data_IF_664699496991
#
_entry.id   IF_664699496991
#
_cell.length_a   1.000
_cell.length_b   1.000
_cell.length_c   1.000
_cell.angle_alpha   90.00
_cell.angle_beta   90.00
_cell.angle_gamma   90.00
#
_symmetry.space_group_name_H-M   'P 1'
#
loop_
_entity.id
_entity.type
_entity.pdbx_description
1 polymer ?
#
# COMPACT_ATOMS: atom_id res chain seq x y z
N UNK A 1 1.66 -59.82 5.19
CA UNK A 1 1.06 -58.63 4.98
C UNK A 1 1.66 -57.87 4.34
N UNK A 2 0.31 -57.08 3.22
CA UNK A 2 1.03 -56.03 2.11
C UNK A 2 1.01 -54.84 2.45
N UNK A 3 1.97 -53.53 2.24
CA UNK A 3 1.47 -52.56 2.00
C UNK A 3 2.91 -51.73 1.49
N UNK A 4 2.51 -51.44 0.18
CA UNK A 4 3.89 -50.82 -0.75
C UNK A 4 3.43 -49.37 -0.88
N UNK A 5 4.17 -48.29 -0.32
CA UNK A 5 4.16 -46.96 -0.19
C UNK A 5 4.58 -46.61 -1.53
N UNK A 6 3.68 -46.43 -2.89
CA UNK A 6 4.05 -46.20 -4.06
C UNK A 6 4.44 -44.42 -4.24
N UNK A 7 5.62 -44.48 -4.78
CA UNK A 7 5.81 -42.76 -4.80
C UNK A 7 4.99 -41.76 -5.66
N UNK A 8 4.29 -40.80 -5.19
CA UNK A 8 3.69 -39.78 -5.01
C UNK A 8 4.47 -39.11 -6.14
N UNK A 9 4.39 -39.13 -7.58
CA UNK A 9 4.20 -38.30 -8.48
C UNK A 9 4.04 -36.91 -8.36
N UNK A 10 4.48 -36.13 -9.28
CA UNK A 10 4.25 -34.48 -9.34
C UNK A 10 3.15 -34.44 -9.36
N UNK A 11 2.21 -33.38 -8.94
CA UNK A 11 0.83 -33.07 -8.85
C UNK A 11 1.34 -32.12 -10.07
N UNK A 12 0.06 -32.01 -11.24
CA UNK A 12 0.10 -31.04 -12.21
C UNK A 12 -0.46 -30.36 -12.26
N UNK A 13 0.20 -28.81 -12.86
CA UNK A 13 -0.40 -27.31 -12.58
C UNK A 13 -1.81 -27.31 -13.11
N UNK A 14 -2.60 -26.97 -11.94
CA UNK A 14 -3.98 -26.67 -12.31
C UNK A 14 -4.16 -25.66 -13.20
N UNK A 15 -4.31 -26.06 -14.77
CA UNK A 15 -4.67 -25.08 -15.60
C UNK A 15 -5.65 -24.14 -15.47
N UNK A 16 -6.15 -22.91 -15.22
CA UNK A 16 -6.93 -22.62 -15.05
C UNK A 16 -7.83 -22.90 -15.97
N UNK A 17 -9.38 -23.15 -16.27
CA UNK A 17 -9.53 -23.31 -17.14
C UNK A 17 -10.02 -22.19 -18.32
N UNK A 18 -9.86 -22.60 -19.94
CA UNK A 18 -9.76 -21.52 -21.14
C UNK A 18 -10.65 -20.98 -20.90
N UNK A 19 -10.90 -19.87 -21.02
CA UNK A 19 -12.35 -18.81 -20.33
C UNK A 19 -13.24 -19.24 -22.22
N UNK A 20 -14.38 -19.71 -21.41
CA UNK A 20 -15.18 -20.36 -22.57
C UNK A 20 -15.91 -19.40 -23.35
N UNK A 21 -15.71 -18.60 -24.54
CA UNK A 21 -16.24 -17.74 -25.18
C UNK A 21 -17.82 -17.65 -25.05
N UNK A 22 -18.48 -16.47 -24.37
CA UNK A 22 -20.06 -16.21 -24.46
C UNK A 22 -20.55 -17.19 -23.51
N UNK A 23 -21.28 -16.80 -22.27
CA UNK A 23 -22.45 -17.83 -21.71
C UNK A 23 -23.53 -17.68 -22.32
N UNK A 24 -24.09 -18.71 -23.01
CA UNK A 24 -25.29 -19.38 -23.71
C UNK A 24 -26.28 -18.73 -23.04
N UNK A 25 -26.93 -17.82 -24.19
CA UNK A 25 -28.46 -17.06 -23.50
C UNK A 25 -29.94 -17.81 -24.04
N UNK A 26 -29.53 -19.44 -24.20
CA UNK A 26 -30.82 -19.97 -24.89
C UNK A 26 -31.79 -19.95 -24.18
N UNK A 27 -32.08 -19.51 -22.51
CA UNK A 27 -32.50 -19.75 -21.39
C UNK A 27 -33.38 -18.19 -21.07
N UNK A 28 -33.33 -17.14 -21.82
CA UNK A 28 -33.58 -16.27 -21.55
C UNK A 28 -34.75 -15.77 -22.66
N UNK A 29 -35.89 -14.80 -22.19
CA UNK A 29 -36.74 -14.30 -23.05
C UNK A 29 -35.57 -13.31 -24.16
N UNK A 30 -36.36 -13.06 -25.11
CA UNK A 30 -35.68 -12.24 -26.32
C UNK A 30 -35.70 -10.82 -25.84
N UNK A 31 -35.82 -9.69 -24.85
CA UNK A 31 -36.27 -9.02 -24.37
C UNK A 31 -35.06 -8.81 -23.26
N UNK A 32 -34.65 -10.00 -22.34
CA UNK A 32 -33.58 -10.15 -21.51
C UNK A 32 -32.20 -10.60 -22.15
N UNK A 33 -32.42 -11.04 -23.26
CA UNK A 33 -31.48 -11.43 -24.19
C UNK A 33 -30.71 -10.21 -24.58
N UNK A 34 -31.88 -9.29 -25.28
CA UNK A 34 -31.74 -7.66 -25.66
C UNK A 34 -31.11 -6.76 -24.73
N UNK A 35 -31.20 -7.21 -23.73
CA UNK A 35 -30.55 -6.28 -22.73
C UNK A 35 -29.26 -6.51 -21.75
N UNK A 36 -29.13 -8.33 -21.98
CA UNK A 36 -28.05 -8.71 -21.75
C UNK A 36 -26.92 -8.43 -22.93
N UNK A 37 -27.15 -8.39 -23.98
CA UNK A 37 -25.97 -8.12 -25.58
C UNK A 37 -25.68 -6.84 -24.97
N UNK A 38 -26.64 -5.68 -25.03
CA UNK A 38 -26.76 -4.33 -24.41
C UNK A 38 -25.63 -4.15 -23.44
N UNK A 39 -25.74 -4.71 -22.07
CA UNK A 39 -24.64 -4.68 -21.60
C UNK A 39 -23.43 -5.24 -22.37
N UNK A 40 -23.34 -6.57 -22.34
CA UNK A 40 -21.76 -6.72 -23.22
C UNK A 40 -21.29 -5.97 -24.24
N UNK A 41 -21.81 -5.35 -24.89
CA UNK A 41 -21.33 -4.47 -25.93
C UNK A 41 -21.08 -2.82 -25.24
N UNK A 42 -21.97 -2.50 -24.45
CA UNK A 42 -21.43 -1.51 -24.07
C UNK A 42 -20.45 -1.75 -22.80
N UNK A 43 -20.03 -2.70 -22.01
CA UNK A 43 -18.45 -2.94 -21.66
C UNK A 43 -17.65 -3.50 -22.77
N UNK A 44 -17.56 -3.75 -23.80
CA UNK A 44 -16.47 -4.04 -24.72
C UNK A 44 -16.37 -2.66 -25.56
N UNK A 45 -17.24 -1.56 -25.48
CA UNK A 45 -17.05 -0.21 -25.64
C UNK A 45 -15.91 0.39 -25.19
N UNK A 46 -16.64 -0.01 -23.87
CA UNK A 46 -15.93 0.49 -22.56
C UNK A 46 -14.13 0.34 -22.84
N UNK A 47 -13.98 -1.09 -22.57
CA UNK A 47 -13.07 -1.70 -22.86
C UNK A 47 -11.91 -1.41 -24.04
N UNK A 48 -12.67 -1.50 -25.64
CA UNK A 48 -11.60 -0.77 -26.75
C UNK A 48 -11.51 1.01 -26.13
N UNK A 49 -12.23 1.35 -25.98
CA UNK A 49 -11.80 2.80 -25.38
C UNK A 49 -11.22 2.50 -24.22
N UNK A 50 -11.18 2.16 -23.32
CA UNK A 50 -9.57 1.90 -22.41
C UNK A 50 -8.71 1.38 -23.27
N UNK A 51 -8.24 0.00 -23.85
CA UNK A 51 -7.51 -0.24 -24.74
C UNK A 51 -6.97 0.93 -26.09
N UNK A 52 -8.41 1.40 -26.54
CA UNK A 52 -8.10 2.27 -27.61
C UNK A 52 -6.88 3.52 -26.78
N UNK A 53 -7.49 4.45 -25.67
CA UNK A 53 -6.62 5.12 -24.67
C UNK A 53 -5.19 4.82 -24.04
N UNK A 54 -5.30 3.48 -23.76
CA UNK A 54 -3.74 2.51 -23.26
C UNK A 54 -3.15 2.27 -24.87
N UNK A 55 -3.24 2.17 -25.73
CA UNK A 55 -2.85 2.31 -27.01
C UNK A 55 -2.24 3.46 -27.41
N UNK A 56 -2.81 4.80 -27.12
CA UNK A 56 -2.73 5.90 -27.35
C UNK A 56 -1.62 6.45 -26.38
N UNK A 57 -1.69 6.39 -25.15
CA UNK A 57 -0.45 6.85 -24.40
C UNK A 57 0.95 6.15 -24.75
N UNK A 58 1.18 4.21 -24.57
CA UNK A 58 1.60 3.78 -24.86
C UNK A 58 2.28 3.93 -26.33
N UNK A 59 1.53 4.43 -27.25
CA UNK A 59 1.95 5.39 -28.49
C UNK A 59 2.48 6.65 -27.99
N UNK A 60 1.83 7.36 -27.34
CA UNK A 60 2.58 8.64 -27.17
C UNK A 60 3.85 8.40 -26.28
N UNK A 61 4.41 7.70 -25.41
CA UNK A 61 5.40 7.16 -25.01
C UNK A 61 6.54 6.82 -25.92
N UNK A 62 6.00 5.87 -26.89
CA UNK A 62 6.73 5.20 -27.64
C UNK A 62 7.20 5.82 -29.25
N UNK A 63 6.05 7.05 -29.18
CA UNK A 63 5.98 7.55 -30.37
C UNK A 63 6.83 8.85 -29.87
N UNK A 64 8.93 9.37 -30.39
CA UNK A 64 9.16 10.20 -30.20
C UNK A 64 8.64 11.29 -30.99
N UNK A 65 8.67 12.93 -31.03
CA UNK A 65 8.30 13.88 -31.84
C UNK A 65 9.18 14.16 -32.80
N UNK A 66 9.16 13.70 -33.89
CA UNK A 66 10.08 14.98 -35.01
C UNK A 66 9.26 15.13 -36.03
N UNK A 67 8.68 16.51 -36.20
CA UNK A 67 7.32 16.87 -37.00
C UNK A 67 8.58 17.69 -38.20
N UNK A 68 9.53 17.14 -39.28
CA UNK A 68 10.24 17.74 -39.96
C UNK A 68 10.25 16.88 -41.64
N UNK A 69 9.26 16.76 -41.80
CA UNK A 69 9.64 16.31 -44.02
C UNK A 69 9.93 17.11 -44.26
N UNK A 70 10.95 16.95 -45.21
CA UNK A 70 10.70 15.62 -46.65
C UNK A 70 12.41 15.15 -46.61
N UNK A 71 11.72 14.11 -46.54
CA UNK A 71 12.46 12.47 -47.94
C UNK A 71 14.14 12.53 -47.10
N UNK A 72 14.60 11.93 -46.35
CA UNK A 72 15.24 10.73 -46.74
C UNK A 72 15.42 10.01 -45.24
N UNK A 73 16.30 8.76 -45.33
CA UNK A 73 16.12 7.56 -44.74
C UNK A 73 17.15 7.71 -43.29
N UNK A 74 16.71 7.34 -42.36
CA UNK A 74 18.00 6.73 -40.97
C UNK A 74 17.56 7.36 -39.37
N UNK A 75 16.66 6.76 -39.36
CA UNK A 75 17.32 6.56 -37.17
C UNK A 75 17.47 7.85 -36.76
N UNK A 76 16.78 8.61 -35.38
CA UNK A 76 17.11 8.20 -34.39
C UNK A 76 15.45 8.75 -33.47
N UNK A 77 15.23 8.50 -32.33
CA UNK A 77 13.90 8.36 -31.36
C UNK A 77 14.10 10.45 -30.93
N UNK A 78 12.26 11.10 -31.27
CA UNK A 78 12.63 12.82 -30.61
C UNK A 78 11.89 12.88 -29.62
N UNK A 79 11.77 13.84 -29.23
CA UNK A 79 11.64 14.41 -27.94
C UNK A 79 9.82 14.95 -27.86
N UNK A 80 8.96 14.50 -26.55
CA UNK A 80 7.78 15.02 -26.50
C UNK A 80 7.43 16.77 -26.52
N UNK A 81 6.69 16.97 -26.86
CA UNK A 81 6.10 18.53 -27.21
C UNK A 81 6.49 19.10 -26.12
N UNK A 82 7.64 20.11 -25.81
CA UNK A 82 8.22 20.78 -24.54
C UNK A 82 7.39 21.82 -23.35
N UNK A 83 5.93 22.08 -24.01
CA UNK A 83 5.38 22.80 -22.97
C UNK A 83 4.17 21.83 -22.17
N UNK A 84 4.35 20.13 -22.85
CA UNK A 84 3.69 19.10 -21.71
C UNK A 84 4.71 18.36 -21.04
N UNK A 85 5.81 18.22 -21.69
CA UNK A 85 6.78 17.61 -21.09
C UNK A 85 7.52 18.96 -19.92
N UNK A 86 7.44 19.92 -19.87
CA UNK A 86 7.88 20.57 -18.97
C UNK A 86 6.36 20.27 -17.51
N UNK A 87 5.13 20.50 -17.97
CA UNK A 87 4.21 19.99 -17.32
C UNK A 87 4.45 18.70 -16.27
N UNK A 88 4.87 17.46 -17.17
CA UNK A 88 4.72 16.79 -16.54
C UNK A 88 6.14 16.35 -15.11
N UNK A 89 6.94 17.15 -15.71
CA UNK A 89 8.04 17.05 -14.64
C UNK A 89 8.13 17.75 -13.54
N UNK A 90 7.33 19.07 -13.92
CA UNK A 90 6.85 19.93 -12.97
C UNK A 90 6.03 19.05 -11.84
N UNK A 91 5.10 18.29 -12.34
CA UNK A 91 4.27 17.66 -11.66
C UNK A 91 4.69 16.28 -10.96
N UNK A 92 5.55 15.86 -11.68
CA UNK A 92 6.55 14.97 -10.81
C UNK A 92 7.34 15.27 -9.65
N UNK A 93 8.22 16.87 -10.20
CA UNK A 93 8.42 16.97 -8.66
C UNK A 93 7.55 17.55 -7.92
N UNK A 94 6.28 18.69 -7.91
CA UNK A 94 5.61 18.55 -6.86
C UNK A 94 4.91 17.63 -6.09
N UNK A 95 4.45 16.33 -7.05
CA UNK A 95 3.95 14.79 -6.30
C UNK A 95 5.51 14.45 -5.48
N UNK A 96 6.57 14.31 -5.56
CA UNK A 96 7.93 14.37 -5.03
C UNK A 96 7.83 15.08 -4.10
N UNK A 97 8.11 16.55 -3.81
CA UNK A 97 8.12 17.26 -3.30
C UNK A 97 7.29 17.41 -2.04
N UNK A 98 5.46 17.43 -2.34
CA UNK A 98 4.46 17.03 -1.48
C UNK A 98 4.69 15.25 -0.94
N UNK A 99 5.10 14.18 -1.06
CA UNK A 99 5.70 13.24 -0.63
C UNK A 99 6.85 13.50 0.52
N UNK A 100 7.64 13.90 0.16
CA UNK A 100 8.69 14.34 1.01
C UNK A 100 8.82 15.76 2.18
N UNK A 101 7.32 16.36 1.92
CA UNK A 101 7.03 17.60 2.32
C UNK A 101 5.75 16.46 4.03
N UNK A 102 4.95 15.73 2.88
CA UNK A 102 4.36 14.87 4.10
C UNK A 102 5.32 13.73 4.98
N UNK A 103 6.58 13.43 4.55
CA UNK A 103 7.31 12.73 5.32
C UNK A 103 8.21 13.83 6.46
N UNK A 104 8.20 14.92 6.28
CA UNK A 104 8.89 16.05 7.08
C UNK A 104 7.49 16.45 7.92
N UNK A 105 6.34 16.37 7.35
CA UNK A 105 5.69 16.91 8.59
C UNK A 105 5.31 15.64 9.56
N UNK A 106 5.24 14.37 9.46
CA UNK A 106 5.16 13.24 10.14
C UNK A 106 6.59 12.63 10.89
N UNK A 107 7.85 13.33 10.37
CA UNK A 107 9.12 12.59 11.06
C UNK A 107 9.93 14.11 11.59
N UNK A 108 9.47 15.62 11.22
CA UNK A 108 10.12 16.44 11.49
C UNK A 108 9.82 17.50 12.41
N UNK A 109 8.67 17.34 13.11
CA UNK A 109 8.04 18.10 14.04
C UNK A 109 7.32 17.41 15.08
N UNK A 110 7.95 16.41 15.42
CA UNK A 110 7.97 15.95 16.80
C UNK A 110 9.17 15.75 18.03
N UNK A 111 9.77 16.23 18.29
CA UNK A 111 10.57 16.27 19.23
C UNK A 111 11.44 14.93 19.52
N UNK A 112 12.98 14.70 19.85
CA UNK A 112 13.07 13.68 20.39
C UNK A 112 13.28 13.75 21.76
N UNK A 113 12.10 13.99 22.26
CA UNK A 113 11.61 14.21 23.74
C UNK A 113 10.85 12.32 23.70
N UNK A 114 11.85 11.58 24.56
CA UNK A 114 11.54 10.09 24.39
C UNK A 114 9.50 10.41 25.10
N UNK A 115 8.79 9.60 23.93
CA UNK A 115 7.39 9.33 24.47
C UNK A 115 7.36 8.36 25.16
N UNK A 116 5.94 8.33 26.11
CA UNK A 116 5.14 7.00 27.31
C UNK A 116 5.05 5.44 26.35
N UNK A 117 5.89 4.78 26.30
CA UNK A 117 5.80 3.45 25.65
C UNK A 117 4.84 2.43 26.38
N UNK A 118 3.86 3.24 26.34
CA UNK A 118 2.53 2.63 27.14
C UNK A 118 1.47 3.11 26.10
N UNK A 119 1.37 4.38 26.52
CA UNK A 119 0.23 5.03 25.70
C UNK A 119 0.53 5.83 24.15
N UNK A 120 1.94 5.91 23.86
CA UNK A 120 2.09 6.49 22.84
C UNK A 120 1.91 8.43 22.59
N UNK A 121 1.44 8.91 23.65
CA UNK A 121 0.41 9.95 23.32
C UNK A 121 1.15 10.75 24.21
N UNK A 122 1.70 10.64 25.45
CA UNK A 122 2.57 11.48 26.74
C UNK A 122 3.52 12.09 25.89
N UNK A 123 4.53 12.56 25.67
CA UNK A 123 5.72 13.51 25.58
C UNK A 123 6.54 13.27 26.90
N UNK A 124 7.53 13.04 27.23
CA UNK A 124 7.88 13.54 28.57
C UNK A 124 9.37 14.75 28.13
N UNK A 125 9.22 15.77 29.06
CA UNK A 125 10.80 16.69 29.13
C UNK A 125 11.18 15.65 29.80
N UNK A 126 13.18 16.35 29.98
CA UNK A 126 14.06 15.89 30.69
C UNK A 126 13.75 15.65 31.70
N UNK A 127 14.44 14.53 32.37
CA UNK A 127 13.81 13.77 33.89
C UNK A 127 12.67 13.52 34.10
N UNK A 128 11.61 13.72 33.14
CA UNK A 128 9.94 13.62 33.84
C UNK A 128 9.77 12.02 33.08
N UNK A 129 8.83 11.09 33.59
CA UNK A 129 8.17 9.89 33.18
C UNK A 129 9.18 8.68 34.89
N UNK A 130 8.48 7.77 34.68
CA UNK A 130 9.09 6.63 35.57
C UNK A 130 9.05 5.29 34.71
N UNK A 131 10.72 5.15 35.13
CA UNK A 131 11.08 3.22 34.90
C UNK A 131 10.33 2.29 35.21
N UNK A 132 9.42 1.57 34.69
CA UNK A 132 9.05 -0.17 35.38
C UNK A 132 10.53 -0.66 35.93
N UNK A 133 10.32 -0.97 36.95
CA UNK A 133 10.97 -2.20 37.51
C UNK A 133 11.76 -3.55 37.15
N UNK A 134 10.57 -3.67 36.28
CA UNK A 134 10.65 -5.15 35.46
C UNK A 134 11.10 -4.99 34.37
N UNK A 135 10.34 -4.34 33.10
CA UNK A 135 10.95 -4.50 31.89
C UNK A 135 11.59 -2.96 31.47
N UNK A 136 11.97 -2.02 32.34
CA UNK A 136 12.54 -0.74 32.00
C UNK A 136 11.74 0.40 31.34
N UNK A 137 10.95 0.15 30.87
CA UNK A 137 9.59 1.07 30.02
C UNK A 137 9.69 2.38 30.45
N UNK A 138 9.63 2.89 29.71
CA UNK A 138 9.34 4.68 30.48
C UNK A 138 8.01 4.77 30.17
N UNK A 139 7.07 4.82 31.02
CA UNK A 139 6.21 5.22 31.37
C UNK A 139 5.21 6.86 32.03
N UNK A 140 4.18 6.99 31.56
CA UNK A 140 3.49 8.38 32.24
C UNK A 140 2.76 8.06 33.42
N UNK A 141 2.61 9.22 34.30
CA UNK A 141 1.66 8.77 35.61
C UNK A 141 0.58 8.68 35.27
N UNK A 142 -0.18 8.24 34.27
CA UNK A 142 -1.31 7.47 34.06
C UNK A 142 -1.35 6.34 33.77
N UNK A 143 -0.41 5.75 33.11
CA UNK A 143 -0.27 3.78 32.46
C UNK A 143 0.44 3.36 33.87
N UNK A 144 1.00 3.42 34.80
CA UNK A 144 1.13 2.66 35.76
C UNK A 144 1.33 3.89 37.53
N UNK A 145 1.68 2.72 38.30
CA UNK A 145 1.62 3.33 39.58
C UNK A 145 3.13 3.02 40.41
N UNK A 146 2.69 3.37 41.69
CA UNK A 146 3.85 2.81 42.65
C UNK A 146 3.18 2.22 43.62
N UNK A 147 3.81 0.76 43.83
CA UNK A 147 3.42 -0.23 44.94
C UNK A 147 4.99 0.04 45.95
N UNK A 148 4.30 -0.18 47.12
CA UNK A 148 5.26 0.25 48.39
C UNK A 148 5.07 -1.84 48.99
N UNK A 149 6.20 -2.28 48.43
CA UNK A 149 6.20 -3.84 49.57
C UNK A 149 7.21 -3.18 51.03
N UNK A 150 6.47 -3.34 51.90
CA UNK A 150 6.73 -3.31 53.64
C UNK A 150 7.43 -5.12 53.34
N UNK A 151 8.75 -4.80 53.70
CA UNK A 151 9.49 -6.19 54.19
C UNK A 151 9.75 -5.44 55.54
N UNK A 152 9.74 -6.31 56.34
CA UNK A 152 10.27 -5.82 57.76
C UNK A 152 11.53 -4.54 58.54
N UNK A 153 12.10 -4.48 57.28
CA UNK A 153 13.65 -3.70 57.44
C UNK A 153 13.63 -2.55 56.39
N UNK A 154 13.12 -2.89 55.00
CA UNK A 154 13.12 -1.90 54.58
C UNK A 154 11.61 -0.99 53.69
N UNK A 155 11.34 0.06 53.36
CA UNK A 155 10.47 0.06 52.31
C UNK A 155 10.44 0.16 51.21
N UNK A 156 10.56 -0.43 50.38
CA UNK A 156 10.71 -0.73 49.19
C UNK A 156 9.88 -0.48 48.10
N UNK A 157 9.81 0.89 47.16
CA UNK A 157 9.23 1.00 46.29
C UNK A 157 9.35 0.68 45.03
N UNK A 158 8.67 0.38 44.47
CA UNK A 158 8.43 -0.69 42.76
C UNK A 158 7.30 0.49 42.02
N UNK A 159 7.82 0.32 40.63
CA UNK A 159 7.35 1.22 40.05
C UNK A 159 6.92 0.36 38.82
N UNK A 160 5.09 0.34 38.44
CA UNK A 160 4.94 -1.33 37.66
C UNK A 160 4.26 0.05 36.60
N UNK A 161 3.78 -0.76 35.45
CA UNK A 161 2.60 -0.60 34.46
C UNK A 161 1.56 -1.33 34.77
N UNK A 162 0.32 -0.07 34.84
CA UNK A 162 -1.32 -0.24 35.52
C UNK A 162 -1.58 -1.93 34.91
N UNK A 163 -1.39 -2.43 33.78
CA UNK A 163 -1.90 -3.56 33.36
C UNK A 163 -1.52 -4.52 34.04
N UNK A 164 -0.46 -4.88 34.99
CA UNK A 164 -0.18 -5.99 35.67
C UNK A 164 -1.38 -6.19 36.94
N UNK A 165 -2.09 -5.29 37.36
CA UNK A 165 -3.51 -5.30 37.86
C UNK A 165 -4.91 -5.77 37.64
N UNK A 166 -4.94 -6.46 36.45
CA UNK A 166 -5.68 -6.64 35.91
C UNK A 166 -5.76 -8.74 35.68
N UNK A 167 -4.72 -9.23 36.23
CA UNK A 167 -4.33 -11.26 36.34
C UNK A 167 -4.68 -10.45 38.33
#
# INVERSE_FOLDING_TARGET
MSSAVGPRGPRPPTVPPPMQELPDLSHLTEEERNIIMAVMDRQKEEEEKEEAMLKCVVRDMAKPAACKTPRNAESQPHQPPLRLHQQFESYKEQVRKIGEEARRYQGEHKDDAPTCGICHKTKFADGCGHLCSYCRTKFCARCGGRVSLRSNNEDKVVRIHAFFSMI
#
